data_IF_464663177472
#
_entry.id   IF_464663177472
#
_cell.length_a   1.000
_cell.length_b   1.000
_cell.length_c   1.000
_cell.angle_alpha   90.00
_cell.angle_beta   90.00
_cell.angle_gamma   90.00
#
_symmetry.space_group_name_H-M   'P 1'
#
loop_
_entity.id
_entity.type
_entity.pdbx_description
1 polymer ?
#
# COMPACT_ATOMS: atom_id res chain seq x y z
N UNK A 1 -19.71 -20.38 25.47
CA UNK A 1 -19.35 -19.61 24.91
C UNK A 1 -18.22 -20.51 24.01
N UNK A 2 -18.64 -20.43 22.53
CA UNK A 2 -18.19 -20.94 21.78
C UNK A 2 -16.32 -21.08 20.88
N UNK A 3 -15.40 -22.09 21.04
CA UNK A 3 -14.03 -21.87 20.52
C UNK A 3 -14.35 -21.92 19.40
N UNK A 4 -14.83 -21.02 18.61
CA UNK A 4 -14.07 -21.22 17.08
C UNK A 4 -13.21 -21.77 16.60
N UNK A 5 -13.00 -22.46 16.35
CA UNK A 5 -11.97 -23.70 15.73
C UNK A 5 -11.35 -23.01 14.27
N UNK A 6 -10.34 -21.81 14.75
CA UNK A 6 -9.63 -21.33 13.54
C UNK A 6 -9.14 -22.31 12.46
N UNK A 7 -9.20 -22.53 11.26
CA UNK A 7 -8.78 -23.47 10.62
C UNK A 7 -7.83 -22.67 10.16
N UNK A 8 -6.47 -24.25 10.13
CA UNK A 8 -5.50 -24.20 9.65
C UNK A 8 -4.58 -23.62 8.65
N UNK A 9 -5.12 -22.58 8.19
CA UNK A 9 -4.97 -21.54 6.72
C UNK A 9 -4.41 -20.41 7.38
N UNK A 10 -4.17 -19.66 8.83
CA UNK A 10 -3.45 -18.44 9.03
C UNK A 10 -2.05 -18.90 9.02
N UNK A 11 -1.48 -19.24 7.97
CA UNK A 11 -0.13 -19.05 7.38
C UNK A 11 0.61 -17.84 6.72
N UNK A 12 1.07 -17.06 7.83
CA UNK A 12 1.37 -15.80 8.06
C UNK A 12 0.87 -14.36 7.09
N UNK A 13 0.16 -13.04 8.43
CA UNK A 13 -0.44 -12.57 7.62
C UNK A 13 0.27 -11.01 6.60
N UNK A 14 0.59 -10.57 5.55
CA UNK A 14 0.48 -9.29 4.99
C UNK A 14 -0.74 -8.88 5.95
N UNK A 15 -0.79 -8.35 7.08
CA UNK A 15 -1.77 -6.99 7.29
C UNK A 15 -1.57 -5.55 6.93
N UNK A 16 -3.12 -5.99 6.62
CA UNK A 16 -3.06 -3.98 6.07
C UNK A 16 -3.65 -3.03 7.28
N UNK A 17 -3.52 -1.75 7.42
CA UNK A 17 -4.14 -0.80 8.24
C UNK A 17 -5.13 -0.48 7.30
N UNK A 18 -6.51 -0.04 8.23
CA UNK A 18 -7.52 0.98 7.44
C UNK A 18 -7.09 2.36 7.38
N UNK A 19 -6.04 2.72 8.35
CA UNK A 19 -5.65 4.29 8.73
C UNK A 19 -4.56 4.22 8.63
N UNK A 20 -3.58 5.48 8.37
CA UNK A 20 -2.23 5.89 8.96
C UNK A 20 -1.58 6.16 10.91
N UNK A 21 -2.74 5.44 11.40
CA UNK A 21 -2.98 5.21 12.72
C UNK A 21 -2.31 3.33 12.89
N UNK A 22 -1.28 3.45 13.48
CA UNK A 22 -1.06 2.12 14.00
C UNK A 22 -2.04 1.61 15.01
N UNK A 23 -2.98 0.43 15.13
CA UNK A 23 -3.78 -0.63 16.04
C UNK A 23 -4.14 -1.42 15.74
N UNK A 24 -4.69 -1.64 14.56
CA UNK A 24 -5.46 -3.02 14.29
C UNK A 24 -5.12 -3.34 12.54
N UNK A 25 -4.34 -4.10 12.85
CA UNK A 25 -3.84 -4.94 11.06
C UNK A 25 -4.41 -6.00 11.23
N UNK A 26 -5.43 -5.83 9.80
CA UNK A 26 -6.02 -6.83 9.18
C UNK A 26 -5.37 -8.10 7.96
N UNK A 27 -5.79 -9.52 8.64
CA UNK A 27 -5.00 -10.18 7.33
C UNK A 27 -5.49 -10.29 6.54
N UNK A 28 -4.66 -10.15 5.17
CA UNK A 28 -5.03 -10.71 3.92
C UNK A 28 -4.77 -12.35 3.96
N UNK A 29 -5.91 -12.70 3.57
CA UNK A 29 -6.31 -14.45 2.98
C UNK A 29 -5.77 -14.22 1.47
N UNK A 30 -4.74 -15.41 1.57
CA UNK A 30 -3.80 -15.37 0.08
C UNK A 30 -4.68 -16.54 -0.48
N UNK A 31 -5.42 -16.24 -1.70
CA UNK A 31 -6.14 -17.00 -2.67
C UNK A 31 -5.07 -18.58 -3.06
N UNK A 32 -4.95 -19.60 -3.34
CA UNK A 32 -4.27 -19.96 -4.03
C UNK A 32 -4.57 -19.60 -5.59
N UNK A 33 -2.78 -19.37 -6.72
CA UNK A 33 -2.75 -19.30 -7.52
C UNK A 33 -3.28 -17.56 -8.00
N UNK A 34 -3.60 -16.75 -7.25
CA UNK A 34 -3.64 -15.53 -7.29
C UNK A 34 -2.60 -14.56 -6.87
N UNK A 35 -2.62 -13.09 -7.08
CA UNK A 35 -1.42 -12.23 -6.58
C UNK A 35 -2.22 -11.34 -5.72
N UNK A 36 -1.46 -10.76 -4.71
CA UNK A 36 -2.01 -9.26 -3.85
C UNK A 36 -1.62 -8.35 -4.46
N UNK A 37 -2.80 -7.30 -5.08
CA UNK A 37 -1.76 -6.13 -5.46
C UNK A 37 -2.12 -4.55 -4.19
N UNK A 38 -1.28 -4.24 -4.35
CA UNK A 38 -1.44 -2.50 -3.35
C UNK A 38 -1.31 -1.05 -4.26
N UNK A 39 -1.50 -0.54 -3.46
CA UNK A 39 -1.70 0.73 -4.37
C UNK A 39 -0.40 1.52 -3.43
N UNK A 40 0.93 1.38 -4.52
CA UNK A 40 1.50 2.75 -3.71
C UNK A 40 1.26 4.24 -3.62
N UNK A 41 2.18 5.37 -3.02
CA UNK A 41 2.24 6.79 -2.54
C UNK A 41 1.87 7.31 -4.29
N UNK A 42 2.91 6.66 -4.67
CA UNK A 42 2.80 7.11 -6.45
C UNK A 42 1.79 7.54 -6.96
N UNK A 43 0.78 6.41 -7.17
CA UNK A 43 -0.53 6.39 -7.12
C UNK A 43 -1.62 7.21 -6.86
N UNK A 44 -1.79 6.78 -5.42
CA UNK A 44 -2.39 8.12 -4.38
C UNK A 44 -2.20 9.50 -5.08
N UNK A 45 -1.00 10.28 -4.70
CA UNK A 45 -0.78 11.02 -5.33
C UNK A 45 -1.55 11.45 -7.16
N UNK A 46 -1.12 10.59 -7.97
CA UNK A 46 -1.11 10.79 -8.89
C UNK A 46 -3.48 10.71 -9.38
N UNK A 47 -3.56 10.21 -8.38
CA UNK A 47 -5.19 10.16 -8.18
C UNK A 47 -5.73 10.83 -7.39
N UNK A 48 -5.04 12.00 -7.08
CA UNK A 48 -5.72 13.40 -6.08
C UNK A 48 -6.53 12.45 -5.12
N UNK A 49 -5.72 11.24 -4.53
CA UNK A 49 -6.46 10.22 -3.49
C UNK A 49 -7.35 10.26 -3.10
N UNK A 50 -7.88 8.99 -4.47
CA UNK A 50 -9.03 8.59 -4.88
C UNK A 50 -8.51 7.17 -3.94
N UNK A 51 -7.61 6.35 -4.86
CA UNK A 51 -6.81 5.55 -4.33
C UNK A 51 -5.99 5.48 -3.05
N UNK A 52 -5.85 4.96 -1.86
CA UNK A 52 -4.96 5.28 -0.69
C UNK A 52 -3.48 4.25 -0.66
N UNK A 53 -2.85 4.40 -0.40
CA UNK A 53 -1.37 3.91 -0.04
C UNK A 53 -1.55 3.68 1.47
N UNK A 54 -1.75 2.30 1.95
CA UNK A 54 -1.88 1.66 3.27
C UNK A 54 -0.79 1.36 3.70
N UNK A 55 -0.31 1.06 4.62
CA UNK A 55 0.44 0.65 5.75
C UNK A 55 0.55 -0.97 5.54
N UNK A 56 1.24 -1.24 4.91
CA UNK A 56 1.61 -3.15 4.76
C UNK A 56 2.61 -3.29 6.25
N UNK A 57 2.45 -5.14 6.42
CA UNK A 57 3.19 -5.20 7.29
C UNK A 57 3.60 -7.06 7.10
N UNK A 58 4.57 -7.22 6.90
CA UNK A 58 4.85 -9.24 6.89
C UNK A 58 4.86 -9.15 8.65
N UNK A 59 4.12 -10.20 8.90
CA UNK A 59 4.90 -10.95 10.27
C UNK A 59 5.29 -12.45 10.24
N UNK A 60 6.46 -12.25 10.77
CA UNK A 60 7.12 -13.64 10.62
C UNK A 60 6.36 -14.83 12.00
N UNK A 61 7.05 -16.05 11.51
CA UNK A 61 6.16 -17.13 12.34
C UNK A 61 7.00 -18.17 12.67
N UNK A 62 7.35 -18.74 13.62
CA UNK A 62 8.62 -20.01 14.44
C UNK A 62 8.47 -21.14 13.89
N UNK A 63 6.58 -21.28 12.72
CA UNK A 63 6.37 -23.08 12.77
C UNK A 63 6.89 -23.03 11.26
N UNK A 64 7.03 -21.76 10.54
CA UNK A 64 6.74 -22.30 9.15
C UNK A 64 7.56 -21.06 8.36
N UNK A 65 8.50 -21.35 7.17
CA UNK A 65 9.27 -20.34 6.62
C UNK A 65 8.32 -19.95 5.59
N UNK A 66 8.27 -18.71 4.84
CA UNK A 66 7.68 -18.27 3.82
C UNK A 66 8.59 -17.77 3.29
N UNK A 67 8.69 -17.92 1.56
CA UNK A 67 8.81 -16.83 0.39
C UNK A 67 8.08 -16.48 -0.26
N UNK A 68 8.60 -14.83 -0.41
CA UNK A 68 7.00 -14.16 -1.30
C UNK A 68 8.60 -13.18 -2.48
N UNK A 69 7.76 -13.07 -3.50
CA UNK A 69 8.94 -11.91 -4.39
C UNK A 69 7.75 -11.02 -4.38
N UNK A 70 7.86 -9.99 -4.47
CA UNK A 70 7.53 -8.43 -4.74
C UNK A 70 7.56 -7.92 -5.86
N UNK A 71 6.86 -7.07 -6.48
CA UNK A 71 7.29 -6.22 -7.86
C UNK A 71 6.92 -5.36 -7.66
N UNK A 72 7.46 -3.80 -8.23
CA UNK A 72 6.92 -2.53 -7.86
C UNK A 72 6.81 -1.53 -9.20
N UNK A 73 5.91 -1.33 -9.42
CA UNK A 73 5.33 -0.38 -10.68
C UNK A 73 5.87 1.34 -10.30
N UNK A 74 6.68 1.30 -10.53
CA UNK A 74 6.95 2.79 -10.28
C UNK A 74 7.01 3.94 -11.29
N UNK A 75 6.63 5.10 -11.33
CA UNK A 75 7.09 5.71 -12.66
C UNK A 75 8.73 6.06 -13.01
N UNK A 76 9.13 6.31 -14.08
CA UNK A 76 10.37 6.66 -14.48
C UNK A 76 11.00 7.57 -13.31
N UNK A 77 12.03 7.12 -12.76
CA UNK A 77 12.78 8.32 -11.86
C UNK A 77 13.57 10.12 -12.01
N UNK A 78 12.85 10.52 -13.27
CA UNK A 78 12.96 11.71 -14.02
C UNK A 78 11.86 12.11 -14.36
N UNK A 79 10.51 11.34 -13.68
CA UNK A 79 9.07 11.63 -13.80
C UNK A 79 8.27 12.53 -12.73
N UNK A 80 7.82 13.57 -13.44
CA UNK A 80 7.17 14.60 -12.33
C UNK A 80 5.70 13.91 -12.02
N UNK A 81 5.93 13.66 -10.71
CA UNK A 81 4.79 12.68 -10.24
C UNK A 81 3.77 14.00 -9.81
N UNK A 82 2.13 14.32 -9.97
CA UNK A 82 1.16 14.90 -9.24
C UNK A 82 0.04 14.72 -9.90
N UNK A 83 -0.89 14.97 -9.39
CA UNK A 83 -2.51 14.94 -9.25
C UNK A 83 -3.06 14.60 -10.98
N UNK A 84 -3.48 14.03 -11.65
CA UNK A 84 -3.55 13.75 -13.12
C UNK A 84 -4.82 14.96 -13.11
N UNK A 85 -4.80 16.03 -14.42
CA UNK A 85 -5.34 17.20 -14.14
C UNK A 85 -7.16 16.93 -14.53
N UNK A 86 -7.29 15.76 -15.02
CA UNK A 86 -8.63 15.47 -14.97
C UNK A 86 -9.72 15.16 -13.82
N UNK A 87 -8.24 14.93 -12.92
CA UNK A 87 -8.96 14.45 -11.55
C UNK A 87 -9.26 15.50 -10.36
N UNK A 88 -8.69 16.78 -10.66
CA UNK A 88 -8.89 18.08 -9.98
C UNK A 88 -9.96 18.83 -10.54
N UNK A 89 -10.59 18.84 -9.12
CA UNK A 89 -11.76 19.56 -9.22
C UNK A 89 -11.78 20.93 -8.51
N UNK A 90 -12.90 21.79 -8.44
CA UNK A 90 -13.20 22.88 -7.72
C UNK A 90 -13.50 21.96 -6.19
N UNK A 91 -14.12 21.02 -6.40
CA UNK A 91 -14.81 20.29 -4.90
C UNK A 91 -14.16 19.25 -4.43
N UNK A 92 -12.86 18.94 -5.49
CA UNK A 92 -11.81 18.32 -5.14
C UNK A 92 -10.12 18.98 -5.43
N UNK A 93 -9.82 19.95 -4.58
CA UNK A 93 -8.72 20.64 -5.13
C UNK A 93 -7.74 19.95 -4.43
N UNK A 94 -6.72 19.95 -5.53
CA UNK A 94 -5.19 19.38 -4.96
C UNK A 94 -4.46 19.82 -3.75
N UNK A 95 -4.36 19.25 -2.91
CA UNK A 95 -3.41 19.85 -1.68
C UNK A 95 -1.78 19.93 -1.65
N UNK A 96 -1.44 19.42 -2.78
CA UNK A 96 -0.17 19.34 -4.02
C UNK A 96 -0.07 20.86 -4.16
N UNK A 97 0.95 21.45 -4.07
CA UNK A 97 1.10 23.14 -4.47
C UNK A 97 2.24 22.78 -5.46
N UNK A 98 3.06 21.31 -5.85
CA UNK A 98 4.00 21.36 -6.71
C UNK A 98 4.15 19.52 -7.10
N UNK A 99 4.42 19.48 -8.55
CA UNK A 99 5.11 17.87 -9.01
C UNK A 99 6.37 17.73 -8.06
N UNK A 100 6.63 16.18 -7.87
CA UNK A 100 7.39 15.95 -7.53
C UNK A 100 8.15 14.94 -8.49
N UNK A 101 9.86 15.25 -8.59
CA UNK A 101 10.29 14.18 -9.06
C UNK A 101 10.75 12.68 -8.34
N UNK A 102 11.43 11.91 -8.95
CA UNK A 102 11.79 10.72 -8.05
C UNK A 102 12.68 10.82 -7.32
N UNK A 103 13.53 11.68 -6.83
CA UNK A 103 14.40 12.03 -6.07
C UNK A 103 14.18 13.09 -5.42
N UNK A 104 13.54 14.17 -5.46
CA UNK A 104 12.71 14.97 -4.12
C UNK A 104 11.56 14.48 -3.84
N UNK A 105 11.00 12.84 -3.85
CA UNK A 105 10.42 11.83 -3.16
C UNK A 105 10.72 11.30 -2.47
N UNK A 106 11.98 10.46 -3.15
CA UNK A 106 12.75 9.59 -1.67
C UNK A 106 13.38 10.56 -1.07
N UNK A 107 14.05 11.65 -0.69
CA UNK A 107 14.32 12.37 0.32
C UNK A 107 13.50 13.09 0.85
N UNK A 108 11.52 12.73 0.66
CA UNK A 108 11.19 12.97 1.91
C UNK A 108 11.11 11.95 2.28
N UNK A 109 10.83 11.05 1.70
CA UNK A 109 10.30 9.31 2.74
C UNK A 109 11.44 9.18 3.70
N UNK A 110 12.98 9.80 3.40
CA UNK A 110 14.22 9.64 4.16
C UNK A 110 14.57 8.21 3.93
N UNK A 111 14.80 7.45 3.12
CA UNK A 111 14.71 5.77 2.47
C UNK A 111 16.15 6.50 1.80
#
# INVERSE_FOLDING_TARGET
>A
MQLGSLSSTSLMELMVSKSKKMGFGMPVNFQKDAFVVNVGDSFEILSNGVYHSIEHRAMVNSEKERLSVAMFINPKFEAEIGPARSLITPQKPTTLQNSWDGESYLDQMKI
#
